data_IF_189623510936
#
_entry.id   IF_189623510936
#
_cell.length_a   1.000
_cell.length_b   1.000
_cell.length_c   1.000
_cell.angle_alpha   90.00
_cell.angle_beta   90.00
_cell.angle_gamma   90.00
#
_symmetry.space_group_name_H-M   'P 1'
#
loop_
_entity.id
_entity.type
_entity.pdbx_description
1 polymer ?
#
# COMPACT_ATOMS: atom_id res chain seq x y z
N UNK A 1 26.75 -1.77 -26.16
CA UNK A 1 25.53 -2.29 -25.76
C UNK A 1 25.35 -2.77 -24.38
N UNK A 2 24.57 -2.41 -23.13
CA UNK A 2 24.59 -2.61 -22.04
C UNK A 2 24.78 -4.07 -21.82
N UNK A 3 25.99 -4.68 -20.88
CA UNK A 3 26.28 -6.06 -20.36
C UNK A 3 24.90 -6.55 -19.48
N UNK A 4 23.69 -5.66 -19.31
CA UNK A 4 22.65 -6.00 -18.31
C UNK A 4 22.26 -7.33 -18.75
N UNK A 5 21.85 -7.82 -19.88
CA UNK A 5 21.06 -8.73 -20.31
C UNK A 5 21.92 -9.92 -19.88
N UNK A 6 23.00 -9.94 -20.30
CA UNK A 6 24.29 -10.86 -19.68
C UNK A 6 24.54 -11.61 -17.95
N UNK A 7 24.52 -9.80 -17.48
CA UNK A 7 24.56 -9.72 -15.63
C UNK A 7 23.22 -10.54 -15.85
N UNK A 8 21.96 -10.09 -15.81
CA UNK A 8 21.05 -10.37 -15.84
C UNK A 8 19.98 -11.92 -15.65
N UNK A 9 20.78 -12.35 -16.88
CA UNK A 9 20.60 -13.31 -17.51
C UNK A 9 21.27 -14.97 -16.75
N UNK A 10 22.70 -14.49 -16.22
CA UNK A 10 23.21 -14.89 -15.15
C UNK A 10 22.86 -15.03 -14.05
N UNK A 11 22.36 -14.14 -12.92
CA UNK A 11 22.21 -13.95 -11.98
C UNK A 11 20.57 -14.53 -12.12
N UNK A 12 19.95 -14.52 -12.59
CA UNK A 12 18.66 -15.49 -12.25
C UNK A 12 18.87 -16.60 -12.87
N UNK A 13 19.80 -17.34 -13.24
CA UNK A 13 20.15 -18.76 -13.51
C UNK A 13 20.91 -19.22 -12.58
N UNK A 14 21.58 -18.68 -11.85
CA UNK A 14 22.17 -18.83 -10.70
C UNK A 14 21.52 -19.12 -9.26
N UNK A 15 21.00 -20.30 -8.94
CA UNK A 15 20.72 -20.91 -7.52
C UNK A 15 20.88 -20.17 -6.31
N UNK A 16 22.60 -19.44 -6.45
CA UNK A 16 22.85 -19.08 -5.35
C UNK A 16 22.92 -17.18 -5.34
N UNK A 17 22.34 -17.00 -6.07
CA UNK A 17 22.22 -15.58 -6.36
C UNK A 17 21.20 -15.26 -5.90
N UNK A 18 20.67 -14.05 -4.96
CA UNK A 18 19.48 -13.52 -4.41
C UNK A 18 18.90 -12.53 -5.25
N UNK A 19 17.71 -12.41 -6.42
CA UNK A 19 17.64 -11.08 -6.81
C UNK A 19 16.51 -10.82 -6.17
N UNK A 20 16.37 -8.99 -6.02
CA UNK A 20 15.59 -8.22 -5.73
C UNK A 20 15.19 -7.31 -6.84
N UNK A 21 13.60 -7.24 -6.90
CA UNK A 21 13.27 -6.76 -7.71
C UNK A 21 12.63 -5.34 -6.90
N UNK A 22 13.60 -3.88 -7.36
CA UNK A 22 12.45 -2.86 -6.26
C UNK A 22 11.52 -1.74 -7.90
N UNK A 23 10.56 -2.54 -7.72
CA UNK A 23 9.49 -1.46 -8.33
C UNK A 23 9.34 0.10 -7.89
N UNK A 24 8.77 0.77 -9.38
CA UNK A 24 8.87 2.02 -9.08
C UNK A 24 7.62 2.27 -9.32
N UNK A 25 6.76 3.37 -7.83
CA UNK A 25 5.94 4.06 -7.80
C UNK A 25 4.94 2.65 -7.17
N UNK A 26 3.72 3.17 -7.10
CA UNK A 26 2.98 2.38 -6.23
C UNK A 26 1.56 2.31 -8.00
N UNK A 27 1.13 1.05 -7.54
CA UNK A 27 -0.11 0.54 -8.44
C UNK A 27 -1.22 1.45 -9.13
N UNK A 28 -1.56 1.60 -8.05
CA UNK A 28 -2.70 2.94 -8.45
C UNK A 28 -2.11 3.92 -9.32
N UNK A 29 -0.86 3.99 -9.71
CA UNK A 29 -0.52 5.37 -10.60
C UNK A 29 -0.03 4.35 -12.15
N UNK A 30 -0.47 2.88 -11.84
CA UNK A 30 0.06 2.31 -13.44
C UNK A 30 -0.83 2.99 -14.35
N UNK A 31 -0.17 2.36 -15.72
CA UNK A 31 -0.71 2.98 -17.31
C UNK A 31 -1.98 2.46 -16.94
N UNK A 32 -1.95 1.15 -16.81
CA UNK A 32 -3.27 0.59 -17.11
C UNK A 32 -4.36 0.42 -15.78
N UNK A 33 -3.85 0.68 -14.51
CA UNK A 33 -4.75 0.09 -13.37
C UNK A 33 -4.83 1.82 -12.78
N UNK A 34 -4.27 2.95 -12.95
CA UNK A 34 -4.05 3.69 -12.35
C UNK A 34 -5.48 4.44 -12.57
N UNK A 35 -6.04 5.67 -12.15
CA UNK A 35 -6.85 6.41 -12.64
C UNK A 35 -6.18 7.61 -13.03
N UNK A 36 -7.15 7.70 -14.72
CA UNK A 36 -6.77 8.62 -15.14
C UNK A 36 -7.14 10.32 -14.59
N UNK A 37 -6.37 11.50 -14.98
CA UNK A 37 -5.75 11.39 -15.31
C UNK A 37 -3.88 11.55 -15.00
N UNK A 38 -4.21 11.08 -13.10
CA UNK A 38 -3.06 10.50 -12.57
C UNK A 38 -2.26 8.91 -12.36
N UNK A 39 -1.78 9.11 -14.00
CA UNK A 39 -1.23 8.01 -13.47
C UNK A 39 0.41 8.02 -14.40
N UNK A 40 1.11 7.17 -14.14
CA UNK A 40 2.83 7.37 -14.89
C UNK A 40 2.10 6.40 -16.74
N UNK A 41 3.21 6.39 -17.15
CA UNK A 41 3.46 5.89 -18.11
C UNK A 41 3.99 4.57 -18.47
N UNK A 42 4.75 3.83 -17.32
CA UNK A 42 5.14 2.67 -17.12
C UNK A 42 4.11 2.18 -16.71
N UNK A 43 4.43 0.99 -16.64
CA UNK A 43 4.02 -0.63 -15.76
C UNK A 43 4.42 -0.49 -14.19
N UNK A 44 3.70 -0.10 -13.11
CA UNK A 44 4.05 -0.28 -11.81
C UNK A 44 3.72 -1.74 -11.36
N UNK A 45 3.23 -2.50 -11.37
CA UNK A 45 2.67 -3.66 -11.19
C UNK A 45 3.83 -4.34 -11.35
N UNK A 46 3.66 -5.64 -10.94
CA UNK A 46 4.75 -6.71 -11.09
C UNK A 46 5.19 -7.13 -12.81
N UNK A 47 3.72 -7.20 -13.62
CA UNK A 47 4.22 -7.31 -14.81
C UNK A 47 4.97 -6.83 -15.05
N UNK A 48 5.05 -5.65 -15.40
CA UNK A 48 6.07 -4.70 -15.83
C UNK A 48 7.42 -5.21 -15.48
N UNK A 49 7.85 -6.42 -14.77
CA UNK A 49 9.32 -6.86 -14.91
C UNK A 49 9.43 -7.72 -16.03
N UNK A 50 8.57 -8.31 -16.83
CA UNK A 50 9.05 -9.28 -17.99
C UNK A 50 9.56 -8.31 -18.72
N UNK A 51 8.36 -7.68 -19.20
CA UNK A 51 8.95 -6.29 -20.36
C UNK A 51 10.10 -6.12 -20.12
N UNK A 52 10.82 -5.23 -18.44
CA UNK A 52 11.77 -4.71 -18.47
C UNK A 52 13.43 -5.18 -18.71
N UNK A 53 13.14 -7.23 -18.27
CA UNK A 53 13.96 -7.45 -18.45
C UNK A 53 14.62 -8.58 -19.24
N UNK A 54 13.46 -8.21 -20.80
CA UNK A 54 13.29 -8.63 -22.06
C UNK A 54 12.88 -10.27 -22.20
N UNK A 55 11.90 -10.18 -21.01
CA UNK A 55 11.72 -11.70 -21.04
C UNK A 55 12.39 -12.48 -19.90
N UNK A 56 13.71 -12.01 -19.64
CA UNK A 56 14.41 -13.47 -18.70
C UNK A 56 13.21 -13.45 -17.51
N UNK A 57 13.02 -12.65 -16.61
CA UNK A 57 12.08 -12.84 -15.42
C UNK A 57 10.94 -12.87 -15.43
N UNK A 58 10.66 -14.44 -15.46
CA UNK A 58 8.37 -14.03 -15.53
C UNK A 58 8.26 -13.70 -14.05
N UNK A 59 7.23 -12.75 -13.87
CA UNK A 59 6.95 -12.63 -12.65
C UNK A 59 6.35 -13.47 -11.18
N UNK A 60 5.85 -14.55 -11.92
CA UNK A 60 4.72 -15.57 -11.24
C UNK A 60 6.62 -15.98 -10.48
N UNK A 61 7.58 -16.67 -11.33
CA UNK A 61 8.80 -17.40 -10.68
C UNK A 61 8.94 -16.28 -9.52
N UNK A 62 9.17 -15.53 -9.13
CA UNK A 62 8.98 -14.61 -7.83
C UNK A 62 8.62 -15.18 -6.83
N UNK A 63 8.69 -15.57 -5.94
CA UNK A 63 8.51 -16.11 -4.43
C UNK A 63 7.82 -15.05 -3.77
N UNK A 64 8.41 -14.05 -4.02
CA UNK A 64 7.46 -12.92 -3.02
C UNK A 64 7.42 -12.01 -3.49
N UNK A 65 6.47 -11.68 -4.01
CA UNK A 65 5.68 -10.81 -4.35
C UNK A 65 5.08 -9.69 -3.77
N UNK A 66 5.57 -8.51 -2.83
CA UNK A 66 5.33 -7.44 -1.71
C UNK A 66 5.08 -6.40 -1.85
N UNK A 67 3.68 -6.40 -1.47
CA UNK A 67 2.87 -5.27 -1.72
C UNK A 67 3.06 -4.35 -1.00
N UNK A 68 3.50 -2.88 -0.83
CA UNK A 68 4.04 -1.71 0.10
C UNK A 68 2.68 -1.42 0.30
N UNK A 69 2.28 -0.91 1.75
CA UNK A 69 0.96 0.22 1.96
C UNK A 69 1.71 0.49 2.81
N UNK A 70 0.72 1.37 3.05
CA UNK A 70 0.53 2.65 4.86
C UNK A 70 -0.51 1.73 5.56
N UNK A 71 -0.62 2.06 6.89
CA UNK A 71 -1.24 0.91 7.46
C UNK A 71 -2.52 1.55 8.05
N UNK A 72 -1.97 2.67 8.17
CA UNK A 72 -3.46 3.72 8.81
C UNK A 72 -4.07 4.62 8.01
N UNK A 73 -3.39 4.86 6.72
CA UNK A 73 -4.03 5.92 6.01
C UNK A 73 -3.21 5.37 4.47
N UNK A 74 -3.99 6.29 3.67
CA UNK A 74 -3.31 6.25 1.75
C UNK A 74 -2.98 7.62 1.74
N UNK A 75 -2.12 8.34 1.11
CA UNK A 75 -1.22 9.32 0.23
C UNK A 75 -1.30 9.30 -1.18
N UNK A 76 -1.14 10.68 -1.21
CA UNK A 76 -1.43 10.51 -2.84
C UNK A 76 -1.11 12.12 -3.41
N UNK A 77 0.02 12.33 -4.10
CA UNK A 77 -0.05 13.74 -4.81
C UNK A 77 -0.75 13.42 -6.39
N UNK A 78 -1.08 14.90 -7.17
CA UNK A 78 -2.09 14.43 -8.00
C UNK A 78 -3.40 15.39 -7.92
N UNK A 79 -4.43 15.26 -8.41
CA UNK A 79 -5.74 15.61 -8.65
C UNK A 79 -7.14 14.61 -8.39
N UNK A 80 -6.48 13.24 -8.19
CA UNK A 80 -7.36 12.48 -8.15
C UNK A 80 -7.88 12.31 -6.84
N UNK A 81 -9.38 12.12 -6.45
CA UNK A 81 -10.06 11.80 -4.99
C UNK A 81 -10.53 10.83 -5.04
N UNK A 82 -10.28 10.30 -3.87
CA UNK A 82 -10.77 8.69 -3.86
C UNK A 82 -11.58 9.16 -2.80
N UNK A 83 -12.86 8.12 -2.94
CA UNK A 83 -14.28 8.40 -1.69
C UNK A 83 -13.77 8.57 -0.19
N UNK A 84 -12.44 7.82 -0.19
CA UNK A 84 -11.87 7.82 1.15
C UNK A 84 -11.62 9.12 2.34
N UNK A 85 -11.48 9.95 1.51
CA UNK A 85 -11.28 11.33 1.83
C UNK A 85 -11.21 11.34 3.14
N UNK A 86 -10.19 12.09 4.37
CA UNK A 86 -10.26 12.13 5.32
C UNK A 86 -10.15 13.68 5.84
N UNK A 87 -11.00 14.04 7.11
CA UNK A 87 -11.01 15.19 7.82
C UNK A 87 -9.98 15.75 7.92
N UNK A 88 -9.79 17.52 7.38
CA UNK A 88 -8.33 18.18 6.96
C UNK A 88 -7.89 18.21 8.16
N UNK A 89 -8.33 18.16 9.05
CA UNK A 89 -7.67 18.70 10.70
C UNK A 89 -6.80 17.46 11.11
N UNK A 90 -7.19 16.06 10.94
CA UNK A 90 -6.53 14.93 11.03
C UNK A 90 -5.67 14.20 9.60
N UNK A 91 -5.69 15.36 8.76
CA UNK A 91 -5.31 14.91 7.72
C UNK A 91 -3.77 15.97 7.49
N UNK A 92 -3.84 16.97 8.15
CA UNK A 92 -3.00 17.79 8.15
C UNK A 92 -2.24 17.26 9.27
N UNK A 93 -2.42 16.72 10.44
CA UNK A 93 -1.86 16.63 11.50
C UNK A 93 -0.93 14.81 11.13
N UNK A 94 -1.35 13.98 10.68
CA UNK A 94 -0.74 12.77 9.39
C UNK A 94 0.72 13.24 8.46
N UNK A 95 0.38 14.79 8.13
CA UNK A 95 1.25 15.10 7.28
C UNK A 95 2.46 15.48 7.91
N UNK A 96 2.06 16.48 8.84
CA UNK A 96 3.52 16.89 9.63
C UNK A 96 3.81 15.63 10.53
N UNK A 97 2.79 14.86 10.73
CA UNK A 97 3.89 13.56 11.53
C UNK A 97 4.74 12.22 10.82
N UNK A 98 4.20 12.45 10.02
CA UNK A 98 4.58 11.24 9.03
C UNK A 98 5.63 11.94 7.50
N UNK A 99 5.81 13.09 7.25
CA UNK A 99 6.51 14.06 6.47
C UNK A 99 5.82 13.89 5.00
N UNK A 100 4.35 13.58 4.80
CA UNK A 100 3.64 13.31 3.76
C UNK A 100 3.59 14.40 2.55
N UNK A 101 5.19 15.27 2.28
CA UNK A 101 5.22 16.24 1.62
C UNK A 101 5.71 15.17 0.23
N UNK A 102 5.74 16.33 -0.97
CA UNK A 102 6.85 16.17 -2.36
C UNK A 102 8.22 16.46 -1.93
N UNK A 103 8.86 15.06 -1.89
CA UNK A 103 10.40 15.40 -1.64
C UNK A 103 11.14 16.58 -2.45
N UNK A 104 10.79 16.86 -3.20
CA UNK A 104 11.37 17.71 -4.33
C UNK A 104 10.20 19.38 -4.00
N UNK A 105 9.26 18.84 -4.43
CA UNK A 105 8.39 20.18 -4.32
C UNK A 105 7.83 20.86 -3.07
N UNK A 106 7.97 20.05 -1.97
CA UNK A 106 7.16 20.34 -0.65
C UNK A 106 6.00 20.54 -0.61
N UNK A 107 5.35 20.23 -1.77
CA UNK A 107 3.55 19.92 -2.01
C UNK A 107 2.96 19.52 -0.75
N UNK A 108 2.30 19.37 0.03
CA UNK A 108 1.44 18.52 1.21
C UNK A 108 0.75 17.64 -0.43
N UNK A 109 1.00 15.98 0.21
CA UNK A 109 0.10 15.23 -0.22
C UNK A 109 -1.42 14.90 0.46
N UNK A 110 -2.50 14.56 -0.85
CA UNK A 110 -3.98 13.97 0.12
C UNK A 110 -3.28 12.66 0.33
N UNK A 111 -4.50 12.72 2.01
CA UNK A 111 -4.34 12.23 2.76
C UNK A 111 -5.72 11.29 2.81
N UNK A 112 -6.26 10.31 2.82
CA UNK A 112 -7.47 9.73 2.98
C UNK A 112 -7.25 8.37 3.75
N UNK A 113 -8.37 7.94 4.12
CA UNK A 113 -8.73 6.70 5.20
C UNK A 113 -8.28 5.61 4.02
N UNK A 114 -7.45 4.45 4.89
CA UNK A 114 -7.75 3.06 3.94
C UNK A 114 -8.94 2.88 2.94
N UNK A 115 -8.54 2.33 2.04
CA UNK A 115 -9.55 1.87 1.39
C UNK A 115 -9.76 0.19 0.53
N UNK A 116 -10.38 -0.30 1.21
CA UNK A 116 -9.98 -1.73 1.12
C UNK A 116 -10.32 -2.03 -0.12
N UNK A 117 -11.86 -1.11 -0.86
CA UNK A 117 -12.22 -2.00 -2.47
C UNK A 117 -10.87 -1.38 -3.82
N UNK A 118 -10.00 -0.65 -3.34
CA UNK A 118 -8.91 -0.37 -3.92
C UNK A 118 -7.78 -1.17 -3.89
N UNK A 119 -7.73 -1.05 -2.47
CA UNK A 119 -6.61 -2.13 -2.37
C UNK A 119 -6.15 -3.53 -2.42
N UNK A 120 -7.70 -4.54 -2.28
CA UNK A 120 -8.11 -5.58 -2.76
C UNK A 120 -8.44 -5.34 -4.15
N UNK A 121 -8.09 -4.48 -4.92
CA UNK A 121 -8.01 -3.98 -6.51
C UNK A 121 -7.06 -4.39 -6.92
N UNK A 122 -5.87 -3.69 -6.28
CA UNK A 122 -4.27 -3.59 -6.72
C UNK A 122 -3.63 -4.44 -6.17
N UNK A 123 -4.22 -5.02 -5.11
CA UNK A 123 -3.15 -6.56 -4.61
C UNK A 123 -4.06 -7.79 -5.74
N UNK A 124 -4.88 -7.35 -5.94
CA UNK A 124 -5.56 -8.81 -7.39
C UNK A 124 -4.55 -8.27 -9.26
N UNK A 125 -4.70 -7.14 -9.06
CA UNK A 125 -4.03 -6.83 -10.69
C UNK A 125 -2.75 -6.70 -10.03
N UNK A 126 -2.02 -6.47 -9.23
CA UNK A 126 -0.89 -6.63 -9.07
C UNK A 126 0.05 -7.95 -9.20
N UNK A 127 -1.25 -9.13 -8.25
CA UNK A 127 -0.50 -10.06 -8.48
C UNK A 127 0.55 -10.50 -7.29
N UNK A 128 -0.10 -9.41 -5.99
CA UNK A 128 0.60 -9.43 -4.72
C UNK A 128 0.46 -10.62 -3.68
N UNK A 129 1.36 -11.00 -3.58
CA UNK A 129 1.47 -12.55 -2.61
C UNK A 129 1.45 -11.77 -0.99
N UNK A 130 2.19 -11.13 -0.90
CA UNK A 130 2.36 -10.57 0.08
C UNK A 130 2.22 -9.01 0.82
N UNK A 131 1.84 -8.27 2.04
CA UNK A 131 2.27 -7.15 1.98
C UNK A 131 2.80 -6.87 3.21
N UNK A 132 3.51 -5.38 2.93
CA UNK A 132 4.06 -5.09 3.96
C UNK A 132 3.71 -3.75 4.76
N UNK A 133 3.15 -3.67 5.97
CA UNK A 133 2.32 -2.31 6.00
C UNK A 133 3.08 -1.47 6.60
N UNK A 134 3.53 -0.03 6.10
CA UNK A 134 4.48 1.09 6.82
C UNK A 134 3.34 1.76 7.46
N UNK A 135 4.15 2.47 8.76
CA UNK A 135 3.41 3.52 9.24
C UNK A 135 2.34 2.99 10.54
N UNK A 136 2.68 1.90 11.07
CA UNK A 136 1.90 1.31 12.09
C UNK A 136 1.60 2.61 13.53
N UNK A 137 2.76 3.28 13.30
CA UNK A 137 2.99 4.14 14.57
C UNK A 137 2.50 5.32 14.52
N UNK A 138 1.77 5.91 13.13
CA UNK A 138 0.82 6.70 12.75
C UNK A 138 -0.64 6.48 13.36
N UNK A 139 -0.59 6.30 14.75
CA UNK A 139 -1.75 6.35 15.17
C UNK A 139 -1.85 7.28 17.21
N UNK A 140 -3.08 8.09 16.78
CA UNK A 140 -3.70 8.99 17.66
C UNK A 140 -4.42 8.82 19.09
N UNK A 141 -4.03 9.27 20.95
CA UNK A 141 -4.42 8.77 21.66
C UNK A 141 -6.73 9.30 21.51
N UNK A 142 -7.45 8.67 21.35
CA UNK A 142 -8.43 8.91 21.68
C UNK A 142 -8.83 9.18 20.05
N UNK A 143 -8.74 8.67 18.98
CA UNK A 143 -8.89 9.02 17.53
C UNK A 143 -8.71 7.62 16.67
N UNK A 144 -10.24 7.11 16.53
CA UNK A 144 -10.67 5.46 15.61
C UNK A 144 -9.55 5.68 14.45
N UNK A 145 -8.95 4.66 14.04
CA UNK A 145 -8.58 4.34 12.83
C UNK A 145 -10.13 4.14 12.01
N UNK A 146 -10.45 4.77 10.94
CA UNK A 146 -11.51 4.72 9.97
C UNK A 146 -10.73 3.46 8.91
N UNK A 147 -11.43 2.59 8.19
CA UNK A 147 -11.29 2.34 6.85
C UNK A 147 -12.31 1.74 6.35
N UNK A 148 -12.33 2.65 5.58
CA UNK A 148 -13.33 2.28 4.00
C UNK A 148 -13.39 0.62 3.52
N UNK A 149 -14.67 -0.16 4.00
CA UNK A 149 -14.60 -1.57 3.63
C UNK A 149 -15.64 -1.80 2.25
N UNK A 150 -16.38 -0.70 2.03
CA UNK A 150 -17.51 -1.11 0.55
C UNK A 150 -17.38 0.41 -0.13
N UNK A 151 -17.90 0.59 -0.94
CA UNK A 151 -18.41 1.34 -1.77
C UNK A 151 -20.22 1.42 -1.93
N UNK A 152 -21.08 2.19 -1.79
CA UNK A 152 -22.31 2.17 -2.25
C UNK A 152 -23.05 2.92 -3.12
N UNK A 153 -23.89 2.83 -4.11
CA UNK A 153 -23.93 3.29 -5.17
C UNK A 153 -25.83 3.07 -4.98
N UNK A 154 -26.64 3.78 -4.76
CA UNK A 154 -27.96 4.09 -4.70
C UNK A 154 -28.63 2.42 -4.24
N UNK A 155 -27.81 2.60 -2.63
CA UNK A 155 -28.23 1.65 -1.66
C UNK A 155 -27.42 0.66 -1.37
N UNK A 156 -26.62 0.57 -2.86
CA UNK A 156 -26.11 -1.03 -3.20
C UNK A 156 -24.56 -0.96 -3.36
N UNK A 157 -24.25 -2.07 -2.72
CA UNK A 157 -22.15 -2.59 -2.68
C UNK A 157 -22.11 -2.48 -4.18
N UNK A 158 -21.18 -1.77 -4.42
CA UNK A 158 -20.29 -1.62 -5.71
C UNK A 158 -18.67 -1.87 -5.73
N UNK A 159 -18.36 -2.35 -6.27
CA UNK A 159 -16.67 -2.27 -6.54
C UNK A 159 -15.90 -1.53 -6.75
N UNK A 160 -14.73 -1.24 -7.05
CA UNK A 160 -13.69 -0.47 -7.15
C UNK A 160 -13.65 -0.51 -8.82
N UNK A 161 -13.21 0.76 -9.46
CA UNK A 161 -12.83 0.94 -11.11
C UNK A 161 -12.11 2.00 -10.48
N UNK A 162 -10.96 1.92 -11.25
CA UNK A 162 -10.12 3.14 -11.59
C UNK A 162 -10.77 4.01 -12.68
N UNK A 163 -11.87 4.45 -12.40
CA UNK A 163 -12.17 5.99 -13.19
C UNK A 163 -12.86 7.04 -12.27
N UNK A 164 -12.17 8.13 -12.80
CA UNK A 164 -12.26 9.20 -11.71
C UNK A 164 -13.67 9.59 -11.60
N UNK A 165 -14.32 9.28 -12.87
CA UNK A 165 -16.38 9.82 -12.83
C UNK A 165 -16.97 8.85 -12.13
N UNK A 166 -16.28 7.77 -12.16
CA UNK A 166 -17.34 6.61 -11.28
C UNK A 166 -16.80 6.84 -9.72
N UNK A 167 -15.35 6.92 -9.37
CA UNK A 167 -15.49 7.27 -7.84
C UNK A 167 -16.42 8.22 -7.33
N UNK A 168 -16.14 9.27 -8.42
CA UNK A 168 -17.09 10.48 -7.78
C UNK A 168 -18.43 10.41 -7.70
N UNK A 169 -18.80 9.12 -7.71
CA UNK A 169 -20.19 8.90 -7.85
C UNK A 169 -21.20 7.56 -6.64
N UNK A 170 -19.51 7.29 -6.07
CA UNK A 170 -19.78 6.29 -5.02
C UNK A 170 -19.82 6.57 -3.22
N UNK A 171 -20.48 6.09 -2.48
CA UNK A 171 -19.97 6.77 -1.14
C UNK A 171 -19.30 5.47 -0.29
N UNK A 172 -18.15 6.14 0.53
CA UNK A 172 -17.66 5.02 1.39
C UNK A 172 -18.08 5.13 2.09
N UNK A 173 -18.40 3.61 2.55
CA UNK A 173 -18.90 2.94 4.17
C UNK A 173 -17.79 2.88 5.00
N UNK A 174 -17.84 3.48 6.19
CA UNK A 174 -16.59 2.87 7.22
C UNK A 174 -16.90 1.70 8.03
N UNK A 175 -15.57 1.30 8.77
CA UNK A 175 -15.45 0.52 9.73
C UNK A 175 -14.52 1.32 10.80
N UNK A 176 -14.69 1.30 11.70
CA UNK A 176 -14.07 1.79 13.09
C UNK A 176 -13.13 1.28 14.27
N UNK A 177 -11.60 1.32 14.29
CA UNK A 177 -10.80 0.69 14.92
C UNK A 177 -9.87 1.41 16.10
N UNK A 178 -10.21 0.62 17.29
CA UNK A 178 -9.25 1.16 18.64
C UNK A 178 -7.72 1.38 17.55
N UNK A 179 -7.28 2.62 18.46
CA UNK A 179 -6.38 3.05 18.62
C UNK A 179 -5.11 2.43 19.02
N UNK A 180 -4.01 2.12 19.03
CA UNK A 180 -3.24 1.24 20.14
C UNK A 180 -2.23 2.25 20.31
N UNK A 181 -1.23 1.50 21.50
CA UNK A 181 -0.55 2.40 22.09
C UNK A 181 0.87 2.16 21.21
N UNK A 182 1.48 3.18 20.93
CA UNK A 182 2.77 3.48 20.19
C UNK A 182 3.49 3.16 20.74
N UNK A 183 4.09 3.44 22.05
CA UNK A 183 5.32 3.46 22.96
C UNK A 183 5.25 1.28 22.95
N UNK A 184 4.28 0.44 22.67
CA UNK A 184 3.84 -1.05 23.18
C UNK A 184 4.31 -1.50 22.22
N UNK A 185 3.75 -0.39 20.86
CA UNK A 185 3.67 -1.12 19.86
C UNK A 185 5.92 -1.21 19.21
N UNK A 186 6.58 -0.07 19.56
CA UNK A 186 7.62 0.01 19.24
C UNK A 186 8.42 -0.84 19.89
N UNK A 187 8.13 -1.55 21.29
CA UNK A 187 8.91 -2.44 21.71
C UNK A 187 8.65 -3.70 21.28
N UNK A 188 7.73 -4.43 20.59
CA UNK A 188 6.98 -5.30 20.35
C UNK A 188 8.15 -5.74 19.24
N UNK A 189 8.65 -7.37 19.48
CA UNK A 189 9.66 -8.09 18.36
C UNK A 189 9.09 -9.32 17.96
N UNK A 190 7.68 -9.49 18.19
CA UNK A 190 7.00 -10.43 17.42
C UNK A 190 5.48 -10.23 16.80
N UNK A 191 4.71 -10.98 16.67
CA UNK A 191 3.49 -10.58 16.11
C UNK A 191 2.75 -10.80 17.26
N UNK A 192 2.44 -11.57 18.04
CA UNK A 192 2.11 -12.34 19.45
C UNK A 192 2.63 -11.03 20.60
N UNK A 193 3.28 -10.10 20.55
CA UNK A 193 4.21 -8.69 21.70
C UNK A 193 3.00 -7.60 21.04
N UNK A 194 2.23 -7.55 20.33
CA UNK A 194 2.22 -6.33 19.15
C UNK A 194 0.52 -6.02 20.13
N UNK A 195 0.69 -4.88 20.56
CA UNK A 195 -1.07 -4.63 21.07
C UNK A 195 -2.22 -5.10 20.46
N UNK A 196 -2.98 -5.80 21.38
CA UNK A 196 -4.00 -6.64 20.72
C UNK A 196 -4.73 -5.79 19.77
N UNK A 197 -5.21 -4.20 19.82
CA UNK A 197 -5.93 -3.23 18.74
C UNK A 197 -5.32 -3.62 17.46
N UNK A 198 -3.65 -3.47 17.45
CA UNK A 198 -3.17 -3.68 16.49
C UNK A 198 -3.14 -5.41 15.58
N UNK A 199 -2.94 -5.71 16.64
CA UNK A 199 -3.18 -7.29 15.89
C UNK A 199 -4.33 -7.81 15.31
N UNK A 200 -5.51 -7.02 15.83
CA UNK A 200 -7.10 -7.55 15.51
C UNK A 200 -7.34 -6.30 13.93
N UNK A 201 -6.56 -5.36 13.65
CA UNK A 201 -6.17 -4.33 13.06
C UNK A 201 -5.55 -5.47 11.93
N UNK A 202 -4.38 -5.52 12.02
CA UNK A 202 -3.74 -6.35 11.11
C UNK A 202 -4.19 -7.50 10.64
N UNK A 203 -4.92 -8.43 11.32
CA UNK A 203 -5.95 -9.84 11.12
C UNK A 203 -7.05 -9.32 10.08
N UNK A 204 -7.33 -7.84 10.44
CA UNK A 204 -8.80 -7.49 9.19
C UNK A 204 -8.55 -7.32 8.17
N UNK A 205 -6.78 -6.22 7.93
CA UNK A 205 -7.02 -5.55 6.30
C UNK A 205 -6.22 -6.98 5.70
N UNK A 206 -5.44 -7.91 6.21
CA UNK A 206 -5.17 -9.24 6.20
C UNK A 206 -6.42 -10.15 5.35
N UNK A 207 -7.46 -10.51 5.96
CA UNK A 207 -8.60 -10.75 5.99
C UNK A 207 -9.68 -9.97 4.47
N UNK A 208 -9.09 -8.77 4.38
CA UNK A 208 -10.22 -8.31 3.63
C UNK A 208 -9.57 -7.96 2.70
N UNK A 209 -8.30 -7.48 2.37
CA UNK A 209 -7.60 -7.70 1.25
C UNK A 209 -7.02 -9.18 0.31
N UNK A 210 -7.55 -9.88 1.22
CA UNK A 210 -6.90 -11.26 0.89
C UNK A 210 -5.36 -11.77 0.81
N UNK A 211 -4.45 -10.89 1.39
CA UNK A 211 -3.17 -11.24 1.08
C UNK A 211 -2.47 -11.28 2.47
N UNK A 212 -1.90 -12.18 3.09
CA UNK A 212 -1.31 -12.43 4.03
C UNK A 212 0.24 -10.76 4.39
N UNK A 213 0.11 -10.47 5.95
CA UNK A 213 1.01 -9.48 6.39
C UNK A 213 2.22 -10.29 6.47
N UNK A 214 3.41 -10.39 5.63
CA UNK A 214 4.94 -10.31 5.79
C UNK A 214 5.47 -9.71 6.80
N UNK A 215 4.89 -8.57 6.72
CA UNK A 215 6.23 -7.60 7.57
C UNK A 215 5.02 -6.03 8.36
N UNK A 216 5.40 -5.61 9.07
CA UNK A 216 5.48 -4.24 9.54
C UNK A 216 6.37 -3.15 9.86
N UNK A 217 6.21 -1.92 9.29
CA UNK A 217 7.46 -0.89 10.08
C UNK A 217 6.35 -0.17 11.70
N UNK A 218 7.19 0.34 12.58
CA UNK A 218 6.84 0.96 14.12
C UNK A 218 7.52 2.42 14.07
N UNK A 219 8.08 2.83 12.92
CA UNK A 219 8.89 3.59 13.20
C UNK A 219 9.66 3.94 11.19
N UNK A 220 10.33 4.96 11.67
CA UNK A 220 11.10 5.22 9.97
C UNK A 220 12.71 4.55 10.01
N UNK A 221 12.84 3.86 11.45
CA UNK A 221 14.19 3.23 11.08
C UNK A 221 14.92 2.15 10.49
N UNK A 222 15.31 1.15 10.23
CA UNK A 222 15.84 -0.02 9.74
C UNK A 222 15.21 -0.93 10.92
N UNK A 223 16.07 -0.84 11.98
CA UNK A 223 15.43 -1.58 13.21
C UNK A 223 14.03 -1.77 13.55
N UNK A 224 13.43 -0.87 13.35
CA UNK A 224 11.63 -0.44 13.69
C UNK A 224 10.67 -1.21 12.68
N UNK A 225 11.17 -2.93 11.90
CA UNK A 225 10.24 -3.29 11.25
C UNK A 225 10.63 -4.68 12.28
N UNK A 226 8.97 -5.40 12.26
CA UNK A 226 8.96 -6.72 12.22
C UNK A 226 8.33 -7.80 11.12
N UNK A 227 8.99 -8.68 11.07
CA UNK A 227 8.63 -9.78 10.24
C UNK A 227 7.42 -10.60 11.02
N UNK A 228 6.40 -11.09 10.73
CA UNK A 228 5.23 -11.69 11.04
C UNK A 228 4.56 -12.77 11.15
#
# INVERSE_FOLDING_TARGET
MSGVFDVLQRAWTDKKTACVFEKGQGIGLDVRWGVYPDFTASETTFSGIFSSTEGIVNPRDIEIRAGVIKATYMSSVGIRKLPSAMDEALAHQIREDADEYGATTKRPRDVVHIDIPSLSFFAKVGDVTHLVATHMDIVYKDTPIKVCVSYTKNGKTVPYRPDQKYLNTVKPVFKQFAPWDVVALRKAKTRAELPVAARKYIAFLEKAIGVPMLMITTGPKREEGILL
#
